data_IF_450537041634
#
_entry.id   IF_450537041634
#
_cell.length_a   1.000
_cell.length_b   1.000
_cell.length_c   1.000
_cell.angle_alpha   90.00
_cell.angle_beta   90.00
_cell.angle_gamma   90.00
#
_symmetry.space_group_name_H-M   'P 1'
#
loop_
_entity.id
_entity.type
_entity.pdbx_description
1 polymer ?
#
# COMPACT_ATOMS: atom_id res chain seq x y z
N UNK A 1 -48.77 2.40 -27.33
CA UNK A 1 -46.96 2.63 -27.48
C UNK A 1 -46.97 3.91 -26.23
N UNK A 2 -46.20 3.36 -25.57
CA UNK A 2 -44.89 4.85 -24.91
C UNK A 2 -43.93 4.09 -24.01
N UNK A 3 -43.05 4.52 -24.05
CA UNK A 3 -41.93 3.89 -23.77
C UNK A 3 -41.52 4.42 -22.38
N UNK A 4 -40.22 3.25 -21.59
CA UNK A 4 -39.97 3.44 -20.61
C UNK A 4 -38.37 4.57 -20.59
N UNK A 5 -38.67 5.58 -19.34
CA UNK A 5 -37.14 6.06 -19.10
C UNK A 5 -35.92 4.93 -18.43
N UNK A 6 -35.20 4.64 -18.80
CA UNK A 6 -34.22 3.64 -18.37
C UNK A 6 -33.73 4.80 -17.33
N UNK A 7 -33.34 3.60 -15.93
CA UNK A 7 -32.99 4.10 -14.97
C UNK A 7 -31.29 4.73 -14.67
N UNK A 8 -30.88 5.29 -14.69
CA UNK A 8 -29.41 5.98 -15.02
C UNK A 8 -28.17 4.68 -13.50
N UNK A 9 -27.93 3.84 -14.08
CA UNK A 9 -27.03 3.09 -13.22
C UNK A 9 -25.72 3.93 -13.70
N UNK A 10 -25.67 4.32 -12.46
CA UNK A 10 -23.80 4.56 -12.73
C UNK A 10 -23.14 3.23 -11.90
N UNK A 11 -22.14 2.88 -12.67
CA UNK A 11 -21.30 1.89 -12.21
C UNK A 11 -20.70 2.17 -10.70
N UNK A 12 -21.07 1.16 -9.87
CA UNK A 12 -21.04 1.04 -8.57
C UNK A 12 -19.37 1.47 -8.10
N UNK A 13 -19.14 2.33 -6.95
CA UNK A 13 -18.01 2.28 -6.97
C UNK A 13 -17.53 1.65 -5.72
N UNK A 14 -16.39 1.03 -6.39
CA UNK A 14 -16.01 -0.64 -5.58
C UNK A 14 -14.32 0.05 -4.73
N UNK A 15 -14.14 0.03 -3.42
CA UNK A 15 -13.12 -0.42 -3.14
C UNK A 15 -11.75 -0.89 -3.57
N UNK A 16 -10.64 -0.40 -3.68
CA UNK A 16 -9.23 -1.01 -4.35
C UNK A 16 -8.31 -1.09 -3.30
N UNK A 17 -7.41 -1.63 -3.43
CA UNK A 17 -6.11 -1.48 -2.27
C UNK A 17 -4.61 -1.81 -3.09
N UNK A 18 -4.03 -1.75 -2.85
CA UNK A 18 -2.93 -2.12 -3.08
C UNK A 18 -1.63 -1.17 -3.21
N UNK A 19 -0.45 -1.43 -3.98
CA UNK A 19 1.27 -1.01 -3.06
C UNK A 19 0.97 -0.41 -5.37
N UNK A 20 1.23 0.75 -5.41
CA UNK A 20 2.39 1.47 -6.15
C UNK A 20 3.25 0.61 -7.07
N UNK A 21 3.12 -0.39 -8.16
CA UNK A 21 4.24 -1.30 -8.26
C UNK A 21 5.20 -0.31 -9.37
N UNK A 22 4.46 0.60 -10.23
CA UNK A 22 4.82 1.44 -10.95
C UNK A 22 4.05 2.36 -11.58
N UNK A 23 4.48 4.11 -12.48
CA UNK A 23 4.13 5.12 -12.58
C UNK A 23 4.30 4.37 -14.09
N UNK A 24 3.14 4.63 -15.08
CA UNK A 24 3.39 4.87 -16.38
C UNK A 24 3.82 5.91 -16.76
N UNK A 25 2.77 7.01 -16.32
CA UNK A 25 2.52 8.21 -16.90
C UNK A 25 2.14 9.20 -15.49
N UNK A 26 2.29 10.42 -15.32
CA UNK A 26 2.30 11.65 -14.58
C UNK A 26 2.52 12.88 -14.89
N UNK A 27 1.50 14.07 -14.66
CA UNK A 27 1.59 15.19 -15.47
C UNK A 27 1.31 15.69 -13.85
N UNK A 28 2.58 16.69 -13.63
CA UNK A 28 2.66 17.39 -12.76
C UNK A 28 1.64 18.49 -12.80
N UNK A 29 1.26 18.95 -13.81
CA UNK A 29 0.17 20.50 -14.19
C UNK A 29 -1.04 20.00 -13.65
N UNK A 30 -1.60 18.72 -14.05
CA UNK A 30 -2.94 18.22 -14.07
C UNK A 30 -3.11 17.01 -12.44
N UNK A 31 -2.45 16.52 -12.28
CA UNK A 31 -2.14 15.64 -11.03
C UNK A 31 -2.49 14.35 -11.81
N UNK A 32 -3.19 14.16 -13.46
CA UNK A 32 -3.46 12.93 -13.56
C UNK A 32 -2.34 12.23 -13.67
N UNK A 33 -2.56 10.86 -13.43
CA UNK A 33 -1.63 9.80 -13.34
C UNK A 33 -2.39 8.34 -13.95
N UNK A 34 -1.38 7.95 -14.78
CA UNK A 34 -1.77 6.87 -14.70
C UNK A 34 -0.79 5.20 -14.18
N UNK A 35 -0.93 4.46 -13.38
CA UNK A 35 -0.11 3.82 -12.50
C UNK A 35 -0.80 2.50 -12.71
N UNK A 36 0.63 1.47 -12.24
CA UNK A 36 0.35 -0.02 -11.98
C UNK A 36 0.52 -0.54 -10.64
N UNK A 37 -1.03 -1.07 -9.66
CA UNK A 37 -1.53 -1.22 -9.12
C UNK A 37 -1.08 -2.46 -8.23
N UNK A 38 -0.32 -3.24 -7.26
CA UNK A 38 -0.14 -4.76 -7.27
C UNK A 38 -1.44 -4.86 -5.68
N UNK A 39 -2.44 -5.45 -6.57
CA UNK A 39 -3.57 -5.93 -5.33
C UNK A 39 -3.26 -6.96 -4.43
N UNK A 40 -3.59 -7.05 -3.00
CA UNK A 40 -3.12 -8.33 -2.34
C UNK A 40 -4.01 -9.28 -2.68
N UNK A 41 -3.71 -10.47 -2.96
CA UNK A 41 -3.95 -11.56 -3.39
C UNK A 41 -4.08 -11.63 -5.04
N UNK A 42 -4.01 -10.97 -5.51
CA UNK A 42 -3.95 -11.11 -7.15
C UNK A 42 -2.43 -11.42 -7.90
N UNK A 43 -2.06 -11.99 -9.03
CA UNK A 43 -0.93 -12.06 -9.72
C UNK A 43 -0.97 -10.87 -10.67
N UNK A 44 -2.12 -10.23 -11.01
CA UNK A 44 -1.81 -9.45 -11.89
C UNK A 44 -2.04 -7.82 -11.49
N UNK A 45 -0.89 -7.03 -11.77
CA UNK A 45 -1.22 -5.52 -11.93
C UNK A 45 -2.46 -4.62 -12.46
N UNK A 46 -3.00 -4.33 -11.23
CA UNK A 46 -4.30 -3.49 -11.61
C UNK A 46 -3.63 -1.95 -12.27
N UNK A 47 -4.36 -1.66 -13.89
CA UNK A 47 -3.92 -0.23 -14.00
C UNK A 47 -5.28 0.89 -13.03
N UNK A 48 -4.79 1.49 -12.45
CA UNK A 48 -5.47 2.95 -11.66
C UNK A 48 -4.94 3.90 -12.73
N UNK A 49 -6.33 4.64 -12.90
CA UNK A 49 -6.42 6.29 -13.25
C UNK A 49 -6.72 7.31 -12.22
N UNK A 50 -6.70 8.54 -12.55
CA UNK A 50 -7.03 9.44 -11.92
C UNK A 50 -6.30 10.30 -11.15
N UNK A 51 -6.52 11.58 -10.78
CA UNK A 51 -5.85 12.94 -10.25
C UNK A 51 -5.22 12.51 -8.85
N UNK A 52 -3.90 12.72 -8.99
CA UNK A 52 -3.57 12.50 -7.68
C UNK A 52 -1.77 13.38 -7.23
N UNK A 53 -2.35 14.04 -6.42
CA UNK A 53 -1.33 15.47 -5.64
C UNK A 53 -0.14 15.35 -5.14
N UNK A 54 0.18 13.38 -4.80
CA UNK A 54 1.46 13.29 -4.63
C UNK A 54 1.47 11.56 -5.29
N UNK A 55 1.94 10.87 -5.74
CA UNK A 55 1.89 9.31 -6.34
C UNK A 55 3.30 8.99 -6.22
N UNK A 56 3.66 7.75 -6.07
CA UNK A 56 5.22 7.13 -5.93
C UNK A 56 5.26 6.04 -5.89
N UNK A 57 5.86 5.30 -6.76
CA UNK A 57 6.30 3.51 -6.60
C UNK A 57 6.91 3.00 -4.90
N UNK A 58 5.96 2.07 -4.96
CA UNK A 58 6.07 2.02 -3.29
C UNK A 58 5.14 2.58 -2.01
N UNK A 59 4.58 3.00 -2.44
CA UNK A 59 3.04 3.54 -2.17
C UNK A 59 1.97 3.11 -1.69
N UNK A 60 1.30 2.11 -0.78
CA UNK A 60 0.34 1.71 -0.59
C UNK A 60 -0.73 2.88 -0.73
N UNK A 61 -1.90 2.24 -1.54
CA UNK A 61 -3.14 3.63 -1.74
C UNK A 61 -4.24 2.77 -1.13
N UNK A 62 -5.14 2.97 -0.77
CA UNK A 62 -6.60 2.95 -0.22
C UNK A 62 -7.25 3.08 -0.85
N UNK A 63 -7.92 2.76 -1.86
CA UNK A 63 -8.69 4.60 -2.96
C UNK A 63 -10.14 3.48 -3.33
N UNK A 64 -10.96 4.37 -3.79
CA UNK A 64 -12.47 4.19 -4.10
C UNK A 64 -12.72 4.71 -5.61
N UNK A 65 -13.30 3.93 -6.71
CA UNK A 65 -13.18 3.98 -7.62
C UNK A 65 -14.02 3.33 -8.63
N UNK A 66 -15.05 3.27 -10.02
CA UNK A 66 -15.32 3.11 -11.34
C UNK A 66 -14.27 1.61 -11.95
N UNK A 67 -14.65 0.94 -11.94
CA UNK A 67 -13.71 0.00 -13.23
C UNK A 67 -14.66 0.42 -14.61
N UNK A 68 -13.60 0.74 -15.44
CA UNK A 68 -13.87 1.35 -16.58
C UNK A 68 -13.06 -0.12 -18.12
N UNK A 69 -13.36 -0.04 -19.24
CA UNK A 69 -12.87 -1.14 -19.72
C UNK A 69 -11.84 0.17 -20.96
N UNK A 70 -11.37 -0.22 -21.14
CA UNK A 70 -10.56 1.01 -22.32
C UNK A 70 -10.25 -0.10 -23.45
N UNK A 71 -10.87 0.04 -24.64
CA UNK A 71 -10.88 -0.77 -25.92
C UNK A 71 -9.62 -1.13 -26.52
N UNK A 72 -8.77 -0.40 -26.08
CA UNK A 72 -6.90 -0.34 -26.50
C UNK A 72 -5.99 -1.27 -25.05
N UNK A 73 -6.32 -0.99 -24.03
CA UNK A 73 -5.67 -1.28 -22.77
C UNK A 73 -6.26 -2.00 -22.21
N UNK A 74 -7.56 -2.50 -22.23
CA UNK A 74 -8.70 -3.63 -21.21
C UNK A 74 -8.77 -2.94 -19.84
N UNK A 75 -8.84 -3.11 -18.94
CA UNK A 75 -9.41 -2.67 -17.86
C UNK A 75 -8.93 -1.87 -16.99
N UNK A 76 -9.51 -1.18 -16.70
CA UNK A 76 -8.43 0.13 -16.10
C UNK A 76 -9.70 0.71 -14.71
N UNK A 77 -8.77 1.12 -13.47
CA UNK A 77 -10.04 1.47 -12.59
C UNK A 77 -9.70 2.91 -12.11
N UNK A 78 -10.58 3.64 -12.65
CA UNK A 78 -11.12 5.21 -12.57
C UNK A 78 -11.25 5.69 -10.82
N UNK A 79 -10.20 5.67 -10.49
CA UNK A 79 -10.31 5.91 -8.97
C UNK A 79 -10.68 7.77 -8.82
N UNK A 80 -11.33 7.75 -7.90
CA UNK A 80 -12.23 9.00 -7.67
C UNK A 80 -11.79 9.50 -6.41
N UNK A 81 -11.63 8.42 -5.18
CA UNK A 81 -10.81 9.27 -3.97
C UNK A 81 -9.99 7.90 -3.72
N UNK A 82 -8.95 8.37 -2.91
CA UNK A 82 -7.63 7.63 -2.53
C UNK A 82 -6.97 8.29 -1.12
N UNK A 83 -6.54 7.43 -0.51
CA UNK A 83 -5.80 8.05 1.10
C UNK A 83 -4.36 7.00 1.23
N UNK A 84 -3.74 7.78 1.53
CA UNK A 84 -2.00 6.98 1.74
C UNK A 84 -1.93 6.18 2.85
N UNK A 85 -1.80 4.79 2.84
CA UNK A 85 -1.93 3.98 4.06
C UNK A 85 -0.59 3.51 4.39
N UNK A 86 0.17 3.15 5.16
CA UNK A 86 0.53 1.83 5.73
C UNK A 86 0.95 0.66 5.26
N UNK A 87 1.96 0.10 4.31
CA UNK A 87 1.91 -1.15 3.61
C UNK A 87 0.60 -1.96 4.62
N UNK A 88 -0.44 -1.94 3.48
CA UNK A 88 -1.40 -2.74 4.16
C UNK A 88 -1.66 -4.78 3.99
N UNK A 89 -0.11 -5.11 3.30
CA UNK A 89 -0.04 -6.38 2.89
C UNK A 89 0.89 -6.95 4.25
N UNK A 90 0.80 -7.98 4.34
CA UNK A 90 1.80 -8.76 5.26
C UNK A 90 3.56 -8.76 4.47
N UNK A 91 3.32 -9.07 3.26
CA UNK A 91 4.53 -8.86 2.21
C UNK A 91 4.91 -7.71 2.37
N UNK A 92 4.43 -6.81 2.28
CA UNK A 92 4.65 -5.81 1.84
C UNK A 92 5.32 -4.71 2.96
N UNK A 93 4.86 -5.07 4.37
CA UNK A 93 5.47 -5.06 5.59
C UNK A 93 7.04 -5.69 5.60
N UNK A 94 7.01 -6.93 4.98
CA UNK A 94 8.13 -7.94 5.36
C UNK A 94 9.21 -7.46 4.80
N UNK A 95 8.99 -6.94 3.53
CA UNK A 95 9.87 -6.51 2.36
C UNK A 95 10.16 -5.09 2.95
N UNK A 96 9.34 -4.30 3.28
CA UNK A 96 10.01 -2.75 3.80
C UNK A 96 10.71 -3.31 4.83
N UNK A 97 10.70 -4.01 5.90
CA UNK A 97 11.05 -4.21 7.11
C UNK A 97 12.31 -4.68 6.99
N UNK A 98 12.69 -5.32 5.97
CA UNK A 98 13.64 -6.09 5.82
C UNK A 98 14.41 -5.66 4.78
N UNK A 99 14.25 -4.63 3.93
CA UNK A 99 15.07 -3.97 3.17
C UNK A 99 16.38 -3.43 3.43
N UNK A 100 16.74 -3.37 4.91
CA UNK A 100 18.12 -3.32 5.32
C UNK A 100 17.63 -1.23 5.74
N UNK A 101 16.83 -1.02 5.32
CA UNK A 101 17.02 0.21 5.37
C UNK A 101 16.45 0.25 7.51
N UNK A 102 15.90 -0.25 8.12
CA UNK A 102 15.78 -0.50 9.86
C UNK A 102 17.13 -1.44 10.18
N UNK A 103 18.10 -0.62 10.75
CA UNK A 103 19.19 -0.82 10.97
C UNK A 103 18.81 -2.43 12.21
N UNK A 104 19.00 -3.39 12.04
CA UNK A 104 18.40 -4.74 13.07
C UNK A 104 17.38 -5.45 12.84
N UNK A 105 16.55 -4.76 11.78
CA UNK A 105 15.34 -5.77 11.34
C UNK A 105 16.62 -6.61 10.16
N UNK A 106 16.53 -7.47 9.47
CA UNK A 106 17.37 -8.05 8.49
C UNK A 106 15.97 -8.96 7.99
N UNK A 107 16.12 -9.94 6.55
CA UNK A 107 14.76 -10.17 6.22
C UNK A 107 14.16 -11.68 7.11
N UNK A 108 15.38 -12.30 7.92
CA UNK A 108 14.29 -13.15 8.62
C UNK A 108 13.66 -12.96 9.90
N UNK A 109 14.02 -11.44 10.24
CA UNK A 109 13.95 -10.97 11.72
C UNK A 109 12.06 -10.01 11.14
N UNK A 110 12.46 -9.35 10.13
CA UNK A 110 11.46 -9.03 9.15
C UNK A 110 10.38 -9.91 9.44
N UNK A 111 10.41 -10.85 8.79
CA UNK A 111 9.87 -12.37 8.64
C UNK A 111 8.94 -13.10 10.23
N UNK A 112 9.71 -12.55 11.34
CA UNK A 112 9.45 -13.31 12.38
C UNK A 112 8.52 -11.94 13.06
N UNK A 113 8.58 -10.86 12.87
CA UNK A 113 7.82 -9.46 13.54
C UNK A 113 6.63 -9.40 12.66
N UNK A 114 6.54 -10.17 11.20
CA UNK A 114 5.39 -10.09 10.68
C UNK A 114 4.63 -10.87 11.11
N UNK A 115 4.90 -12.63 11.00
CA UNK A 115 4.06 -13.41 11.18
C UNK A 115 3.95 -13.29 12.94
N UNK A 116 4.43 -12.65 13.79
CA UNK A 116 3.67 -12.20 15.36
C UNK A 116 2.53 -11.34 15.07
N UNK A 117 2.92 -10.43 15.13
CA UNK A 117 2.00 -9.20 14.92
C UNK A 117 1.33 -8.91 13.80
N UNK A 118 1.41 -9.62 12.17
CA UNK A 118 0.34 -9.76 11.66
C UNK A 118 0.76 -7.98 10.65
N UNK A 119 -0.36 -7.28 10.40
CA UNK A 119 -0.65 -6.38 10.27
C UNK A 119 -0.45 -5.00 10.90
N UNK A 120 -0.51 -5.26 12.05
CA UNK A 120 -0.35 -4.34 13.07
C UNK A 120 1.55 -3.83 13.56
N UNK A 121 2.26 -4.86 12.75
CA UNK A 121 3.91 -4.83 12.77
C UNK A 121 4.30 -3.28 12.90
N UNK A 122 3.71 -2.76 11.85
CA UNK A 122 4.05 -0.88 11.47
C UNK A 122 3.79 -0.42 13.03
N UNK A 123 2.18 -0.64 13.32
CA UNK A 123 1.73 0.11 14.54
C UNK A 123 3.02 -0.47 15.75
N UNK A 124 2.54 -1.20 16.38
CA UNK A 124 3.83 -2.11 17.31
C UNK A 124 4.94 -1.47 17.16
N UNK A 125 5.29 -1.16 16.06
CA UNK A 125 7.29 -0.75 16.09
C UNK A 125 6.94 0.77 16.20
N UNK A 126 5.97 1.70 15.68
CA UNK A 126 5.82 2.97 16.14
C UNK A 126 5.65 3.14 17.91
N UNK A 127 4.54 2.87 18.06
CA UNK A 127 3.38 2.95 19.62
C UNK A 127 4.19 2.16 20.39
N UNK A 128 4.20 0.52 20.46
CA UNK A 128 4.44 -0.15 21.27
C UNK A 128 5.91 -0.72 21.26
N UNK A 129 7.04 -0.51 21.25
CA UNK A 129 8.19 -1.05 20.37
C UNK A 129 8.35 -2.16 21.52
N UNK A 130 8.37 -1.79 22.55
CA UNK A 130 8.60 -2.92 23.49
C UNK A 130 8.35 -4.17 23.10
N UNK A 131 7.05 -4.35 22.65
CA UNK A 131 6.41 -5.78 22.58
C UNK A 131 7.08 -6.21 21.01
N UNK A 132 8.21 -5.91 21.01
CA UNK A 132 9.29 -6.77 20.13
C UNK A 132 10.14 -7.81 20.76
N UNK A 133 10.06 -7.45 22.22
CA UNK A 133 10.40 -8.76 22.78
C UNK A 133 9.40 -10.32 22.76
N UNK A 134 8.52 -9.82 22.66
CA UNK A 134 7.29 -10.97 22.34
C UNK A 134 7.71 -12.03 21.43
N UNK A 135 8.55 -11.65 20.48
CA UNK A 135 8.90 -12.20 18.90
C UNK A 135 9.99 -13.07 19.22
N UNK A 136 10.31 -14.63 19.42
CA UNK A 136 11.43 -15.32 19.07
C UNK A 136 12.46 -15.28 19.12
N UNK A 137 13.39 -14.82 19.48
CA UNK A 137 15.12 -14.20 19.22
C UNK A 137 15.06 -12.85 18.51
N UNK A 138 14.48 -12.12 19.16
CA UNK A 138 14.33 -10.63 19.82
C UNK A 138 14.65 -10.54 21.10
N UNK A 139 15.93 -10.23 21.24
CA UNK A 139 16.83 -9.80 22.39
C UNK A 139 16.16 -8.01 22.93
N UNK A 140 16.26 -8.09 23.82
CA UNK A 140 16.32 -6.10 24.50
C UNK A 140 17.01 -5.48 23.93
N UNK A 141 18.69 -5.77 23.69
CA UNK A 141 19.03 -4.92 23.28
C UNK A 141 19.29 -4.62 21.67
N UNK A 142 18.16 -5.99 20.62
CA UNK A 142 17.88 -5.53 19.25
C UNK A 142 16.52 -4.75 19.21
N UNK A 143 16.16 -4.59 20.59
CA UNK A 143 14.64 -4.16 19.90
C UNK A 143 15.11 -2.27 20.62
N UNK A 144 15.94 -1.99 21.34
CA UNK A 144 16.76 -0.93 21.20
C UNK A 144 17.28 -0.21 20.02
N UNK A 145 17.89 -1.12 19.13
CA UNK A 145 18.98 -0.84 17.91
C UNK A 145 17.50 -0.50 17.02
N UNK A 146 16.32 -1.35 17.07
CA UNK A 146 15.29 -1.00 16.33
C UNK A 146 14.79 0.26 16.40
N UNK A 147 14.45 0.64 17.77
CA UNK A 147 14.03 1.51 18.08
C UNK A 147 14.70 3.32 17.75
N UNK A 148 16.39 2.86 17.69
CA UNK A 148 16.96 4.40 17.34
C UNK A 148 16.85 4.15 16.11
N UNK A 149 17.22 3.15 15.14
CA UNK A 149 16.79 3.20 13.83
C UNK A 149 15.74 3.66 13.03
N UNK A 150 14.62 3.32 13.66
CA UNK A 150 12.98 3.94 13.60
C UNK A 150 12.95 4.81 14.06
N UNK A 151 13.16 5.98 15.09
CA UNK A 151 13.14 6.80 15.44
C UNK A 151 13.74 8.33 14.46
N UNK A 152 15.01 7.64 13.84
CA UNK A 152 16.32 8.01 12.86
C UNK A 152 15.21 8.15 11.75
N UNK A 153 14.77 7.43 11.16
CA UNK A 153 14.02 7.18 9.43
C UNK A 153 13.09 8.18 9.77
N UNK A 154 12.09 8.20 10.79
CA UNK A 154 10.98 9.13 11.01
C UNK A 154 11.58 10.53 10.70
N UNK A 155 12.63 10.84 11.23
CA UNK A 155 12.94 12.43 11.11
C UNK A 155 13.33 12.57 9.87
N UNK A 156 13.56 12.27 8.31
CA UNK A 156 13.99 12.29 7.18
C UNK A 156 12.69 12.29 6.09
#
# INVERSE_FOLDING_TARGET
MQQQPAMNAQPPIEPLQGVVERITYHSEESGYTIARLKAPRTRELVTIVGSFATIQAGQTLQMQGIWREHPQYGQQFQVTQYRETKPATLTGIEKYLGSGLIKGVGPVTAKRVVAHFGLETLDIIEHHIERLIEVPGIAKKRVKLIQIAWQTQKAI
#
